data_IF_654002132914
#
_entry.id   IF_654002132914
#
_cell.length_a   1.000
_cell.length_b   1.000
_cell.length_c   1.000
_cell.angle_alpha   90.00
_cell.angle_beta   90.00
_cell.angle_gamma   90.00
#
_symmetry.space_group_name_H-M   'P 1'
#
loop_
_entity.id
_entity.type
_entity.pdbx_description
1 polymer ?
#
# COMPACT_ATOMS: atom_id res chain seq x y z
N UNK A 1 -34.04 -40.94 51.27
CA UNK A 1 -32.77 -40.70 51.11
C UNK A 1 -32.03 -40.79 50.10
N UNK A 2 -30.86 -40.76 49.07
CA UNK A 2 -31.94 -40.01 47.90
C UNK A 2 -31.44 -40.92 46.65
N UNK A 3 -31.20 -40.33 45.07
CA UNK A 3 -31.35 -39.20 44.14
C UNK A 3 -31.67 -39.59 43.29
N UNK A 4 -32.43 -39.40 41.88
CA UNK A 4 -32.00 -37.95 41.75
C UNK A 4 -32.81 -37.96 40.38
N UNK A 5 -33.86 -36.69 40.41
CA UNK A 5 -34.13 -36.14 39.16
C UNK A 5 -33.26 -36.69 37.67
N UNK A 6 -34.40 -37.67 37.15
CA UNK A 6 -33.55 -37.33 35.36
C UNK A 6 -34.38 -36.20 34.62
N UNK A 7 -33.93 -34.46 35.01
CA UNK A 7 -34.13 -33.78 34.53
C UNK A 7 -34.04 -33.57 33.11
N UNK A 8 -35.29 -33.49 32.56
CA UNK A 8 -34.76 -33.35 30.85
C UNK A 8 -34.09 -33.07 30.47
N UNK A 9 -33.06 -34.07 29.81
CA UNK A 9 -32.01 -33.60 28.40
C UNK A 9 -33.01 -32.61 27.58
N UNK A 10 -32.69 -31.25 27.86
CA UNK A 10 -33.02 -29.90 27.12
C UNK A 10 -31.83 -30.63 26.03
N UNK A 11 -32.72 -30.55 24.60
CA UNK A 11 -31.85 -30.62 23.37
C UNK A 11 -31.29 -29.19 23.07
N UNK A 12 -30.17 -29.32 22.83
CA UNK A 12 -28.98 -28.54 22.49
C UNK A 12 -29.85 -27.89 21.23
N UNK A 13 -30.35 -26.87 21.47
CA UNK A 13 -31.76 -26.50 20.18
C UNK A 13 -30.63 -25.92 18.85
N UNK A 14 -30.48 -26.87 17.93
CA UNK A 14 -30.51 -26.64 16.61
C UNK A 14 -31.23 -25.24 16.34
N UNK A 15 -30.34 -24.00 16.37
CA UNK A 15 -31.03 -23.22 15.84
C UNK A 15 -32.25 -23.33 14.84
N UNK A 16 -33.26 -22.47 14.86
CA UNK A 16 -34.67 -23.12 13.91
C UNK A 16 -34.19 -21.92 12.94
N UNK A 17 -34.32 -22.76 11.36
CA UNK A 17 -33.53 -22.37 9.85
C UNK A 17 -34.06 -20.75 9.92
N UNK A 18 -35.37 -20.47 10.70
CA UNK A 18 -36.19 -19.21 10.91
C UNK A 18 -35.03 -17.90 12.14
N UNK A 19 -34.63 -18.44 13.04
CA UNK A 19 -33.27 -17.77 13.58
C UNK A 19 -31.99 -17.24 12.87
N UNK A 20 -31.82 -18.53 12.32
CA UNK A 20 -30.68 -18.40 10.85
C UNK A 20 -30.72 -16.98 10.01
N UNK A 21 -32.01 -17.01 9.36
CA UNK A 21 -32.55 -16.51 8.40
C UNK A 21 -32.65 -14.39 9.07
N UNK A 22 -32.90 -14.87 10.06
CA UNK A 22 -33.07 -13.35 11.12
C UNK A 22 -31.19 -12.89 11.26
N UNK A 23 -30.90 -13.79 11.78
CA UNK A 23 -29.28 -13.69 11.68
C UNK A 23 -28.61 -13.22 10.73
N UNK A 24 -28.89 -13.53 9.54
CA UNK A 24 -28.55 -13.61 8.76
C UNK A 24 -28.39 -12.03 7.75
N UNK A 25 -30.15 -11.39 8.15
CA UNK A 25 -30.77 -10.26 7.78
C UNK A 25 -30.19 -9.32 8.24
N UNK A 26 -30.13 -9.61 10.12
CA UNK A 26 -29.40 -8.22 10.88
C UNK A 26 -27.64 -8.21 10.51
N UNK A 27 -26.76 -9.22 9.94
CA UNK A 27 -25.64 -9.27 9.85
C UNK A 27 -25.51 -8.06 8.42
N UNK A 28 -26.47 -8.57 7.37
CA UNK A 28 -26.83 -8.36 6.23
C UNK A 28 -26.40 -6.27 6.56
N UNK A 29 -27.38 -5.91 7.22
CA UNK A 29 -28.45 -4.71 7.67
C UNK A 29 -26.99 -3.83 8.15
N UNK A 30 -26.21 -4.72 9.38
CA UNK A 30 -25.42 -4.22 10.14
C UNK A 30 -24.28 -4.04 9.15
N UNK A 31 -23.68 -4.46 8.18
CA UNK A 31 -23.01 -4.20 7.03
C UNK A 31 -23.01 -2.86 5.98
N UNK A 32 -24.42 -2.99 5.55
CA UNK A 32 -25.18 -1.43 5.28
C UNK A 32 -24.90 -0.71 5.89
N UNK A 33 -25.36 -0.21 7.01
CA UNK A 33 -24.96 0.44 7.64
C UNK A 33 -23.63 1.22 8.23
N UNK A 34 -22.78 0.37 8.37
CA UNK A 34 -21.36 0.46 8.42
C UNK A 34 -20.92 1.15 7.23
N UNK A 35 -21.28 0.70 6.03
CA UNK A 35 -20.67 1.15 4.76
C UNK A 35 -21.21 2.22 4.61
N UNK A 36 -22.55 2.69 4.48
CA UNK A 36 -23.46 4.20 4.74
C UNK A 36 -22.66 4.87 5.73
N UNK A 37 -22.43 4.64 6.84
CA UNK A 37 -21.72 5.55 7.77
C UNK A 37 -20.29 6.17 7.61
N UNK A 38 -19.32 5.22 6.97
CA UNK A 38 -18.29 5.04 6.40
C UNK A 38 -18.02 6.16 5.12
N UNK A 39 -19.32 5.83 4.41
CA UNK A 39 -19.30 7.23 3.20
C UNK A 39 -19.65 8.18 3.10
N UNK A 40 -20.36 8.25 4.58
CA UNK A 40 -21.22 9.47 4.65
C UNK A 40 -19.98 10.43 5.72
N UNK A 41 -19.25 9.68 6.56
CA UNK A 41 -17.69 10.37 6.76
C UNK A 41 -16.76 10.71 6.43
N UNK A 42 -16.77 9.81 4.93
CA UNK A 42 -16.01 10.37 3.84
C UNK A 42 -16.32 12.01 2.81
N UNK A 43 -17.61 11.76 3.27
CA UNK A 43 -17.84 13.24 2.69
C UNK A 43 -18.60 14.41 3.54
N UNK A 44 -17.65 14.22 4.46
CA UNK A 44 -17.60 15.53 5.58
C UNK A 44 -18.80 15.30 6.71
N UNK A 45 -20.01 14.21 6.15
CA UNK A 45 -20.74 14.40 7.60
C UNK A 45 -20.44 13.36 9.06
N UNK A 46 -19.83 14.14 9.53
CA UNK A 46 -19.12 13.73 10.80
C UNK A 46 -19.87 14.00 12.27
N UNK A 47 -20.56 15.03 12.38
CA UNK A 47 -21.58 15.66 12.86
C UNK A 47 -22.74 14.71 13.17
N UNK A 48 -23.08 14.22 11.94
CA UNK A 48 -24.65 13.55 11.37
C UNK A 48 -24.17 12.20 12.40
N UNK A 49 -22.85 11.49 11.84
CA UNK A 49 -22.55 10.21 12.22
C UNK A 49 -22.04 10.32 13.71
N UNK A 50 -21.54 11.03 14.38
CA UNK A 50 -21.38 11.06 15.44
C UNK A 50 -22.75 11.10 16.48
N UNK A 51 -23.45 11.99 16.19
CA UNK A 51 -25.27 12.57 16.80
C UNK A 51 -25.42 10.41 16.72
N UNK A 52 -25.84 10.13 15.24
CA UNK A 52 -26.87 9.24 15.23
C UNK A 52 -26.46 7.81 15.22
N UNK A 53 -24.92 7.48 14.98
CA UNK A 53 -24.09 6.28 15.27
C UNK A 53 -22.73 6.97 15.90
N UNK A 54 -22.61 6.68 17.41
CA UNK A 54 -21.70 7.59 17.42
C UNK A 54 -20.72 6.06 17.65
N UNK A 55 -20.77 4.83 18.16
CA UNK A 55 -20.07 3.65 18.11
C UNK A 55 -19.48 3.08 16.71
N UNK A 56 -20.09 3.14 15.97
CA UNK A 56 -19.62 2.57 14.35
C UNK A 56 -18.40 4.33 14.07
N UNK A 57 -18.76 4.99 14.13
CA UNK A 57 -18.05 6.45 13.52
C UNK A 57 -16.72 6.41 14.38
N UNK A 58 -16.55 6.00 16.00
CA UNK A 58 -15.82 5.62 16.50
C UNK A 58 -15.26 4.37 15.97
N UNK A 59 -15.43 3.42 15.80
CA UNK A 59 -14.65 2.50 15.56
C UNK A 59 -14.24 2.36 14.12
N UNK A 60 -14.65 2.82 13.07
CA UNK A 60 -14.56 3.65 11.56
C UNK A 60 -13.19 4.22 11.83
N UNK A 61 -13.33 5.05 12.74
CA UNK A 61 -12.45 6.34 12.17
C UNK A 61 -11.26 5.57 13.08
N UNK A 62 -10.97 4.83 13.99
CA UNK A 62 -9.91 4.04 14.84
C UNK A 62 -9.54 3.33 13.85
N UNK A 63 -10.29 2.72 12.76
CA UNK A 63 -10.01 1.58 11.98
C UNK A 63 -8.94 2.35 10.37
N UNK A 64 -9.66 3.35 10.49
CA UNK A 64 -8.96 4.86 9.17
C UNK A 64 -7.66 4.63 10.04
N UNK A 65 -7.28 5.48 11.80
CA UNK A 65 -5.78 5.94 12.01
C UNK A 65 -5.21 4.66 11.97
N UNK A 66 -5.59 3.49 12.79
CA UNK A 66 -4.72 2.58 12.50
C UNK A 66 -4.05 2.03 11.18
N UNK A 67 -4.99 2.17 9.79
CA UNK A 67 -4.19 1.73 8.48
C UNK A 67 -3.70 2.98 8.18
N UNK A 68 -4.01 4.61 8.91
CA UNK A 68 -2.53 5.19 8.52
C UNK A 68 -1.32 4.80 9.03
N UNK A 69 -1.27 4.91 10.55
CA UNK A 69 -0.26 4.57 11.31
C UNK A 69 0.62 3.44 10.46
N UNK A 70 -0.29 2.43 10.27
CA UNK A 70 0.48 1.14 9.43
C UNK A 70 1.03 1.31 7.83
N UNK A 71 0.75 2.23 7.37
CA UNK A 71 1.75 2.59 5.89
C UNK A 71 2.30 3.84 6.55
N UNK A 72 2.43 4.32 7.49
CA UNK A 72 3.63 5.29 8.09
C UNK A 72 4.68 4.41 8.53
N UNK A 73 4.63 3.45 9.01
CA UNK A 73 5.53 2.51 9.56
C UNK A 73 6.26 1.83 8.57
N UNK A 74 4.98 1.16 7.48
CA UNK A 74 5.83 0.73 6.51
C UNK A 74 6.40 0.93 5.25
N UNK A 75 5.97 2.86 5.19
CA UNK A 75 7.30 4.05 4.37
C UNK A 75 8.66 3.93 4.92
N UNK A 76 8.03 4.34 6.63
CA UNK A 76 9.65 4.38 7.28
C UNK A 76 10.41 2.98 7.07
N UNK A 77 9.62 1.72 7.12
CA UNK A 77 11.01 0.73 6.58
C UNK A 77 11.18 0.60 5.55
N UNK A 78 10.33 1.28 4.40
CA UNK A 78 10.78 1.11 2.91
C UNK A 78 12.24 2.18 2.93
N UNK A 79 11.71 3.69 3.59
CA UNK A 79 12.68 4.49 3.62
C UNK A 79 14.42 3.80 4.40
N UNK A 80 14.40 3.11 5.23
CA UNK A 80 15.64 2.72 5.99
C UNK A 80 16.07 1.89 5.12
N UNK A 81 15.11 0.96 4.00
CA UNK A 81 15.85 -0.25 2.86
C UNK A 81 16.68 0.70 2.16
N UNK A 82 16.18 1.69 1.45
CA UNK A 82 16.53 1.93 -0.05
C UNK A 82 17.89 3.01 0.47
N UNK A 83 17.83 3.72 1.70
CA UNK A 83 19.50 4.05 2.08
C UNK A 83 20.30 3.16 2.19
N UNK A 84 20.42 2.11 1.97
CA UNK A 84 21.47 1.08 1.64
C UNK A 84 21.07 0.12 0.31
N UNK A 85 21.61 0.71 -0.65
CA UNK A 85 21.47 0.76 -1.70
C UNK A 85 23.41 0.31 -1.73
N UNK A 86 23.67 -0.93 -2.78
CA UNK A 86 25.35 -1.59 -2.72
C UNK A 86 25.74 -0.46 -4.12
N UNK A 87 27.28 -0.15 -3.51
CA UNK A 87 28.09 0.68 -3.92
C UNK A 87 27.33 2.43 -3.84
N UNK A 88 26.31 2.92 -3.17
CA UNK A 88 26.22 4.06 -2.88
C UNK A 88 25.59 4.20 -1.63
N UNK A 89 26.25 5.42 -1.05
CA UNK A 89 26.34 5.98 0.03
C UNK A 89 24.31 7.33 -0.34
N UNK A 90 23.93 6.73 0.52
CA UNK A 90 22.59 7.58 1.00
C UNK A 90 22.17 8.42 1.78
N UNK A 91 21.82 9.13 1.52
CA UNK A 91 20.73 10.71 2.75
C UNK A 91 19.75 11.02 2.33
N UNK A 92 18.71 11.37 3.49
CA UNK A 92 17.61 11.81 3.17
C UNK A 92 18.01 13.54 3.04
N UNK A 93 16.74 14.09 2.36
CA UNK A 93 17.39 15.95 2.31
C UNK A 93 16.85 16.66 3.39
N UNK A 94 16.73 17.76 3.45
CA UNK A 94 16.31 18.17 4.97
C UNK A 94 14.65 18.19 4.47
N UNK A 95 13.80 18.58 3.62
CA UNK A 95 12.31 17.98 3.39
C UNK A 95 11.89 17.20 3.86
N UNK A 96 12.91 16.23 3.71
CA UNK A 96 11.99 14.31 3.76
C UNK A 96 11.95 14.28 2.46
N UNK A 97 11.51 14.81 1.30
CA UNK A 97 10.99 14.55 0.31
C UNK A 97 11.61 13.52 -0.90
N UNK A 98 13.26 14.07 -0.68
CA UNK A 98 14.46 13.23 -1.39
C UNK A 98 15.13 12.72 -0.55
N UNK A 99 15.58 11.33 -1.29
CA UNK A 99 16.52 11.13 -0.91
C UNK A 99 17.76 10.72 -1.85
N UNK A 100 18.73 11.34 -1.04
CA UNK A 100 20.29 11.63 -1.94
C UNK A 100 21.41 10.27 -2.34
N UNK A 101 21.73 10.05 -3.71
CA UNK A 101 22.42 8.85 -3.47
C UNK A 101 24.28 9.72 -4.11
N UNK A 102 25.12 8.59 -3.18
CA UNK A 102 26.50 9.88 -3.50
C UNK A 102 27.42 8.12 -3.80
N UNK A 103 28.45 8.66 -4.53
CA UNK A 103 29.72 7.72 -4.44
C UNK A 103 30.96 8.01 -3.26
N UNK A 104 32.17 7.65 -3.30
CA UNK A 104 32.92 8.26 -2.49
C UNK A 104 32.98 10.14 -2.83
N UNK A 105 32.77 10.23 -4.05
CA UNK A 105 33.75 11.36 -4.76
C UNK A 105 32.37 12.06 -4.89
N UNK A 106 31.35 11.65 -5.70
CA UNK A 106 30.44 12.44 -5.94
C UNK A 106 28.95 12.18 -5.67
N UNK A 107 27.66 13.32 -5.78
CA UNK A 107 26.74 13.51 -5.85
C UNK A 107 25.70 12.46 -7.44
N UNK A 108 25.56 11.20 -7.43
CA UNK A 108 25.35 11.05 -8.27
C UNK A 108 23.57 10.50 -8.63
N UNK A 109 23.16 10.50 -8.00
CA UNK A 109 21.34 10.37 -8.52
C UNK A 109 20.47 10.77 -7.25
N UNK A 110 19.52 10.92 -7.39
CA UNK A 110 18.35 11.45 -6.05
C UNK A 110 17.02 10.33 -6.96
N UNK A 111 16.35 10.63 -5.64
CA UNK A 111 14.92 10.00 -5.86
C UNK A 111 14.42 10.80 -5.00
N UNK A 112 12.86 11.32 -5.37
CA UNK A 112 12.00 12.30 -5.03
C UNK A 112 10.41 11.12 -4.76
N UNK A 113 10.41 11.28 -3.39
CA UNK A 113 9.05 10.64 -3.40
C UNK A 113 8.20 10.92 -1.84
N UNK A 114 7.12 10.80 -1.88
CA UNK A 114 6.18 10.86 -0.81
C UNK A 114 5.27 9.59 -0.34
N UNK A 115 4.60 9.96 0.72
CA UNK A 115 3.65 9.48 1.44
C UNK A 115 2.39 9.85 1.34
N UNK A 116 1.02 8.99 0.09
CA UNK A 116 -0.01 9.51 -0.13
C UNK A 116 -0.57 8.54 -0.48
N UNK A 117 -1.99 8.74 0.22
CA UNK A 117 -3.49 8.34 -0.03
C UNK A 117 -2.98 6.31 0.30
N UNK A 118 -1.55 6.03 1.22
CA UNK A 118 -1.05 5.27 1.77
C UNK A 118 -0.33 4.62 1.07
N UNK A 119 0.33 5.11 0.02
CA UNK A 119 1.45 4.32 -0.85
C UNK A 119 2.44 5.08 -1.04
N UNK A 120 3.60 4.21 -0.97
CA UNK A 120 5.08 4.93 -1.83
C UNK A 120 4.68 5.38 -2.78
N UNK A 121 4.63 7.09 -3.33
CA UNK A 121 4.80 7.37 -4.58
C UNK A 121 6.30 7.90 -4.84
N UNK A 122 6.64 7.28 -6.26
CA UNK A 122 7.93 8.49 -6.48
C UNK A 122 7.61 9.15 -7.62
N UNK A 123 7.96 10.19 -7.42
CA UNK A 123 7.52 11.34 -8.16
C UNK A 123 8.94 11.79 -8.88
N UNK A 124 9.58 10.52 -8.76
CA UNK A 124 11.06 10.83 -9.52
C UNK A 124 11.91 10.41 -9.50
N UNK A 125 12.93 10.37 -10.37
CA UNK A 125 14.36 9.19 -10.16
C UNK A 125 15.33 10.24 -11.42
N UNK A 126 16.56 10.70 -10.62
CA UNK A 126 17.08 11.86 -11.49
C UNK A 126 18.24 10.47 -11.51
N UNK A 127 19.43 10.94 -12.31
CA UNK A 127 20.99 10.36 -12.32
C UNK A 127 21.42 11.16 -13.01
N UNK A 128 22.60 11.69 -12.63
CA UNK A 128 23.31 12.76 -13.16
C UNK A 128 24.07 12.32 -14.37
N UNK A 129 24.30 13.36 -15.45
CA UNK A 129 24.73 12.75 -17.18
C UNK A 129 26.07 11.97 -17.05
N UNK A 130 26.56 12.41 -16.61
CA UNK A 130 28.28 11.47 -16.47
C UNK A 130 27.99 9.54 -15.90
N UNK A 131 27.23 9.39 -15.06
CA UNK A 131 26.95 8.29 -14.00
C UNK A 131 25.45 7.64 -14.47
N UNK A 132 24.69 8.11 -16.25
CA UNK A 132 24.02 7.26 -16.80
C UNK A 132 24.32 6.09 -17.62
N UNK A 133 23.69 5.05 -17.93
CA UNK A 133 23.87 3.96 -18.66
C UNK A 133 24.83 3.36 -17.31
N UNK A 134 25.54 3.59 -16.52
CA UNK A 134 26.01 2.88 -15.30
C UNK A 134 25.30 2.11 -14.20
N UNK A 135 23.82 1.95 -14.67
CA UNK A 135 22.98 0.85 -13.91
C UNK A 135 22.57 1.78 -12.62
N UNK A 136 22.88 2.59 -12.31
CA UNK A 136 22.34 3.05 -11.35
C UNK A 136 20.85 3.41 -10.59
N UNK A 137 20.13 3.85 -11.36
CA UNK A 137 18.90 4.11 -11.47
C UNK A 137 17.61 2.35 -10.98
N UNK A 138 18.63 1.55 -12.13
CA UNK A 138 18.13 0.11 -12.00
C UNK A 138 18.30 -0.33 -10.50
N UNK A 139 19.70 -0.23 -9.88
CA UNK A 139 19.92 -0.24 -8.51
C UNK A 139 19.02 0.28 -7.91
N UNK A 140 18.82 1.33 -7.80
CA UNK A 140 18.26 2.28 -6.47
C UNK A 140 16.44 1.82 -6.30
N UNK A 141 15.83 1.66 -8.08
CA UNK A 141 14.66 1.08 -8.03
C UNK A 141 15.01 -0.30 -8.10
N UNK A 142 15.57 -1.38 -7.70
CA UNK A 142 15.57 -2.54 -7.47
C UNK A 142 15.14 -2.66 -5.69
N UNK A 143 16.35 -1.82 -5.15
CA UNK A 143 15.78 -2.20 -3.87
C UNK A 143 14.58 -1.47 -3.23
N UNK A 144 13.97 -0.12 -3.65
CA UNK A 144 12.86 -0.02 -3.34
C UNK A 144 11.81 -0.50 -3.49
N UNK A 145 11.82 -1.53 -4.75
CA UNK A 145 10.28 -2.60 -5.30
C UNK A 145 11.33 -3.96 -4.29
N UNK A 146 12.60 -4.06 -4.35
CA UNK A 146 12.29 -5.09 -2.90
C UNK A 146 11.85 -4.75 -1.46
N UNK A 147 12.42 -3.28 -0.90
CA UNK A 147 11.60 -3.34 0.06
C UNK A 147 10.25 -3.10 0.01
N UNK A 148 9.62 -2.52 -1.01
CA UNK A 148 8.00 -2.82 -1.17
C UNK A 148 7.35 -3.90 -0.87
N UNK A 149 7.99 -4.94 -1.53
CA UNK A 149 7.78 -6.77 -1.72
C UNK A 149 7.74 -6.97 0.09
N UNK A 150 8.99 -6.50 1.20
CA UNK A 150 9.37 -6.97 2.06
C UNK A 150 7.97 -6.40 2.98
N UNK A 151 7.07 -4.94 2.56
CA UNK A 151 6.71 -4.20 3.62
C UNK A 151 5.41 -4.79 3.02
N UNK A 152 4.80 -5.12 1.99
CA UNK A 152 3.68 -5.65 1.47
C UNK A 152 2.90 -4.25 1.51
N UNK A 153 3.83 -3.09 0.79
CA UNK A 153 3.35 -1.85 0.59
C UNK A 153 3.63 -1.68 -0.97
N UNK A 154 2.66 -0.90 -1.49
CA UNK A 154 2.21 -0.22 -3.45
C UNK A 154 3.25 0.37 -3.45
N UNK A 155 4.02 0.50 -4.53
CA UNK A 155 4.37 2.38 -5.38
C UNK A 155 3.53 2.28 -6.27
N UNK A 156 3.04 3.36 -6.70
CA UNK A 156 3.02 4.36 -7.87
C UNK A 156 3.79 5.57 -7.72
N UNK A 157 3.49 6.02 -9.05
CA UNK A 157 4.65 7.11 -9.87
C UNK A 157 3.66 7.37 -10.70
N UNK A 158 3.42 8.47 -11.06
CA UNK A 158 3.73 9.74 -12.05
C UNK A 158 5.00 9.57 -13.12
N UNK A 159 4.67 9.45 -14.73
CA UNK A 159 6.42 9.18 -14.86
C UNK A 159 6.36 10.53 -16.12
N UNK A 160 7.50 11.27 -15.93
CA UNK A 160 7.32 12.29 -17.24
C UNK A 160 8.68 12.34 -17.36
N UNK A 161 9.25 12.36 -18.48
CA UNK A 161 10.48 12.78 -19.25
C UNK A 161 11.64 13.18 -18.41
N UNK A 162 12.63 13.74 -18.00
CA UNK A 162 12.73 15.19 -17.09
C UNK A 162 13.69 15.62 -18.33
N UNK A 163 13.20 16.62 -19.36
CA UNK A 163 13.61 17.77 -20.00
C UNK A 163 13.99 16.79 -21.15
N UNK A 164 14.72 17.57 -22.37
CA UNK A 164 15.18 16.76 -23.42
C UNK A 164 16.49 15.53 -23.67
N UNK A 165 16.87 15.74 -22.22
CA UNK A 165 18.55 14.73 -21.65
C UNK A 165 17.96 13.52 -21.25
N UNK A 166 16.57 13.52 -20.77
CA UNK A 166 15.68 12.24 -20.44
C UNK A 166 15.78 11.11 -20.98
N UNK A 167 15.43 9.60 -20.89
CA UNK A 167 14.43 8.83 -21.76
C UNK A 167 13.54 9.66 -22.17
N UNK A 168 13.11 8.87 -23.27
CA UNK A 168 11.62 9.26 -23.94
C UNK A 168 10.49 8.59 -23.37
N UNK A 169 9.32 8.96 -23.17
CA UNK A 169 8.09 8.34 -22.52
C UNK A 169 8.12 6.65 -22.98
N UNK A 170 8.00 6.45 -23.80
CA UNK A 170 8.14 5.15 -24.36
C UNK A 170 9.55 4.09 -23.59
N UNK A 171 10.76 4.42 -23.43
CA UNK A 171 11.62 4.49 -22.78
C UNK A 171 11.85 3.87 -21.11
N UNK A 172 11.01 5.15 -21.01
CA UNK A 172 10.83 5.58 -19.16
C UNK A 172 9.74 4.19 -19.52
N UNK A 173 8.49 3.96 -19.51
CA UNK A 173 7.65 3.17 -19.58
C UNK A 173 8.57 1.22 -19.51
N UNK A 174 9.03 1.86 -20.58
CA UNK A 174 10.09 0.02 -20.94
C UNK A 174 10.74 0.45 -19.44
N UNK A 175 11.43 1.31 -19.07
CA UNK A 175 12.17 1.13 -18.02
C UNK A 175 11.23 0.67 -16.88
N UNK A 176 10.21 1.28 -16.18
CA UNK A 176 9.51 0.53 -15.12
C UNK A 176 9.00 -0.52 -14.91
N UNK A 177 8.92 -1.16 -16.36
CA UNK A 177 7.85 -2.30 -16.74
C UNK A 177 9.20 -3.40 -16.18
N UNK A 178 10.37 -3.53 -16.58
CA UNK A 178 11.27 -4.40 -16.22
C UNK A 178 11.18 -4.54 -14.81
N UNK A 179 10.98 -3.16 -14.09
CA UNK A 179 10.77 -3.50 -12.48
C UNK A 179 8.96 -3.98 -11.84
N UNK A 180 8.39 -4.66 -12.63
CA UNK A 180 6.96 -4.62 -12.48
C UNK A 180 5.88 -3.83 -12.48
N UNK A 181 6.56 -2.38 -12.41
CA UNK A 181 5.53 -1.39 -12.54
C UNK A 181 4.52 -1.99 -14.01
N UNK A 182 3.20 -1.00 -14.32
CA UNK A 182 1.81 -1.65 -15.10
C UNK A 182 1.67 -0.23 -14.75
N UNK A 183 0.59 -0.13 -16.38
CA UNK A 183 -0.22 1.02 -16.60
C UNK A 183 -1.71 0.64 -16.03
N UNK A 184 -2.15 2.01 -15.63
CA UNK A 184 -3.79 1.78 -15.51
C UNK A 184 -4.87 2.38 -16.33
N UNK A 185 -5.62 1.61 -16.99
CA UNK A 185 -6.22 2.31 -17.78
C UNK A 185 -7.16 3.53 -17.25
N UNK A 186 -7.41 3.39 -15.85
CA UNK A 186 -8.02 4.64 -15.28
C UNK A 186 -7.55 6.01 -14.93
N UNK A 187 -6.11 6.06 -15.32
CA UNK A 187 -5.13 7.43 -14.94
C UNK A 187 -4.37 7.18 -16.29
N UNK A 188 -4.73 8.41 -17.22
CA UNK A 188 -3.58 8.23 -18.88
C UNK A 188 -2.26 8.20 -18.23
N UNK A 189 -1.37 8.82 -16.94
CA UNK A 189 0.18 8.95 -17.07
C UNK A 189 0.41 8.24 -15.71
N UNK A 190 -0.42 7.37 -15.27
CA UNK A 190 0.06 6.95 -13.72
C UNK A 190 0.70 5.45 -13.89
N UNK A 191 1.87 4.86 -13.28
CA UNK A 191 1.87 3.40 -13.34
C UNK A 191 2.11 2.96 -11.46
N UNK A 192 1.73 1.61 -11.63
CA UNK A 192 1.70 1.66 -10.02
C UNK A 192 2.24 0.07 -10.05
N UNK A 193 2.70 -0.35 -9.02
CA UNK A 193 3.29 -1.90 -8.74
C UNK A 193 2.49 -2.16 -6.94
N UNK A 194 2.06 -3.45 -6.95
CA UNK A 194 1.40 -4.14 -6.06
C UNK A 194 2.92 -4.86 -5.45
N UNK A 195 2.90 -5.02 -4.44
CA UNK A 195 3.88 -5.88 -3.54
C UNK A 195 3.77 -7.21 -3.82
N UNK A 196 4.71 -7.77 -4.04
CA UNK A 196 4.50 -9.48 -4.75
C UNK A 196 3.64 -10.13 -3.64
N UNK A 197 2.93 -10.94 -4.01
CA UNK A 197 2.63 -11.88 -2.66
C UNK A 197 3.32 -13.23 -3.06
N UNK A 198 2.66 -14.49 -2.06
CA UNK A 198 3.68 -15.89 -1.84
C UNK A 198 3.15 -16.26 -3.05
N UNK A 199 1.74 -16.03 -3.00
CA UNK A 199 1.13 -16.79 -4.69
C UNK A 199 1.68 -16.35 -5.83
N UNK A 200 2.26 -15.47 -6.34
CA UNK A 200 3.29 -14.66 -7.87
C UNK A 200 4.46 -15.53 -7.33
N UNK A 201 4.85 -16.40 -6.39
CA UNK A 201 5.89 -17.37 -6.93
C UNK A 201 5.87 -18.34 -7.60
N UNK A 202 4.32 -18.59 -7.16
CA UNK A 202 3.87 -19.92 -8.01
C UNK A 202 3.19 -19.73 -9.82
N UNK A 203 2.97 -18.42 -10.02
CA UNK A 203 2.34 -18.07 -11.31
C UNK A 203 3.66 -18.18 -12.21
N UNK A 204 4.89 -18.23 -11.98
CA UNK A 204 5.95 -18.20 -12.79
C UNK A 204 5.79 -19.47 -14.12
N UNK A 205 5.59 -19.26 -15.26
CA UNK A 205 6.42 -20.72 -16.23
C UNK A 205 7.56 -20.47 -16.03
N UNK A 206 7.97 -22.01 -15.29
CA UNK A 206 9.35 -21.94 -15.99
C UNK A 206 9.78 -21.65 -17.36
N UNK A 207 10.25 -20.99 -18.05
CA UNK A 207 10.99 -20.68 -19.16
C UNK A 207 12.22 -20.82 -19.05
N UNK A 208 12.91 -22.33 -19.59
CA UNK A 208 13.62 -22.68 -19.71
C UNK A 208 14.79 -22.15 -21.17
#
# INVERSE_FOLDING_TARGET
MPYTNREGLRPIYAQSARENELLSEIEELESELRAFVAVALQHGMRDYCETRHPDLTREIEAGIQRSRERAEMKYAKILAQILRVPGLHATRGETEERTYYRTAEDNVAYIEHALQKKRFILNGIWVAPAYRGKGIAHRILRRLVEAADETDFGIALDHEPFGEEGLSREDLVAFYNRHGFQTHAGKAEGMFRFPRTPLDLYARPHMV
#
